data_IF_299992398650
#
_entry.id   IF_299992398650
#
_cell.length_a   1.000
_cell.length_b   1.000
_cell.length_c   1.000
_cell.angle_alpha   90.00
_cell.angle_beta   90.00
_cell.angle_gamma   90.00
#
_symmetry.space_group_name_H-M   'P 1'
#
loop_
_entity.id
_entity.type
_entity.pdbx_description
1 polymer ?
#
# COMPACT_ATOMS: atom_id res chain seq x y z
N UNK A 1 -13.40 -6.70 19.05
CA UNK A 1 -13.85 -7.13 18.06
C UNK A 1 -12.99 -6.60 16.84
N UNK A 2 -11.94 -7.24 16.12
CA UNK A 2 -10.74 -6.20 15.37
C UNK A 2 -11.32 -5.70 13.99
N UNK A 3 -11.97 -6.05 13.62
CA UNK A 3 -13.12 -5.95 11.90
C UNK A 3 -14.80 -5.35 12.13
N UNK A 4 -14.59 -4.81 13.07
CA UNK A 4 -16.39 -4.63 13.03
C UNK A 4 -16.98 -4.02 12.36
N UNK A 5 -16.08 -3.09 11.28
CA UNK A 5 -16.46 -1.97 10.40
C UNK A 5 -15.83 -2.76 8.60
N UNK A 6 -15.39 -3.97 8.98
CA UNK A 6 -15.56 -4.81 7.42
C UNK A 6 -16.88 -6.15 7.53
N UNK A 7 -17.46 -5.95 6.36
CA UNK A 7 -18.66 -7.13 5.86
C UNK A 7 -17.89 -8.40 6.19
N UNK A 8 -18.64 -9.30 6.83
CA UNK A 8 -18.00 -10.61 7.28
C UNK A 8 -17.51 -11.55 5.84
N UNK A 9 -17.74 -11.01 4.54
CA UNK A 9 -17.84 -11.56 3.10
C UNK A 9 -16.54 -10.57 2.46
N UNK A 10 -16.02 -9.58 3.46
CA UNK A 10 -15.38 -8.11 2.42
C UNK A 10 -13.94 -8.87 1.87
N UNK A 11 -13.12 -9.36 2.69
CA UNK A 11 -12.24 -10.02 2.43
C UNK A 11 -12.17 -10.93 0.75
N UNK A 12 -13.43 -10.95 0.41
CA UNK A 12 -13.17 -11.97 -0.95
C UNK A 12 -13.14 -11.01 -1.91
N UNK A 13 -13.03 -9.96 -1.64
CA UNK A 13 -13.21 -8.64 -2.98
C UNK A 13 -12.32 -7.44 -3.27
N UNK A 14 -11.48 -7.72 -2.10
CA UNK A 14 -10.54 -6.81 -2.11
C UNK A 14 -8.86 -7.46 -1.62
N UNK A 15 -7.99 -6.68 -1.61
CA UNK A 15 -6.59 -6.77 -1.49
C UNK A 15 -5.66 -5.84 -1.10
N UNK A 16 -4.90 -6.02 -0.18
CA UNK A 16 -3.93 -4.88 -0.22
C UNK A 16 -3.03 -5.14 -0.78
N UNK A 17 -2.74 -4.40 -1.60
CA UNK A 17 -0.51 -3.93 -1.95
C UNK A 17 -0.18 -2.93 -1.34
N UNK A 18 0.53 -3.16 -0.52
CA UNK A 18 0.92 -2.06 0.01
C UNK A 18 2.52 -1.02 -0.10
N UNK A 19 2.92 -0.26 -0.73
CA UNK A 19 4.66 0.41 -0.66
C UNK A 19 4.82 0.60 0.82
N UNK A 20 5.62 -0.10 1.23
CA UNK A 20 6.39 0.04 2.87
C UNK A 20 7.87 0.23 2.47
N UNK A 21 8.15 0.24 3.61
CA UNK A 21 10.08 0.42 3.83
C UNK A 21 9.90 -0.44 5.60
N UNK A 22 10.02 -1.46 5.64
CA UNK A 22 9.59 -2.52 6.52
C UNK A 22 10.67 -3.02 7.41
N UNK A 23 11.43 -3.35 6.28
CA UNK A 23 12.61 -4.56 6.99
C UNK A 23 13.99 -3.14 6.78
N UNK A 24 13.64 -2.18 6.47
CA UNK A 24 15.20 -1.19 6.94
C UNK A 24 14.55 0.32 7.33
N UNK A 25 15.06 0.53 8.16
CA UNK A 25 14.13 1.91 8.32
C UNK A 25 14.88 2.66 7.43
N UNK A 26 13.95 3.65 7.04
CA UNK A 26 14.31 4.97 5.85
C UNK A 26 15.36 5.88 6.99
N UNK A 27 16.40 6.35 6.66
CA UNK A 27 16.85 7.66 6.90
C UNK A 27 16.76 8.59 6.28
N UNK A 28 16.18 9.77 7.34
CA UNK A 28 16.47 11.43 7.07
C UNK A 28 17.11 12.38 7.12
N UNK A 29 17.83 12.87 6.42
CA UNK A 29 18.82 14.14 6.53
C UNK A 29 18.36 15.45 6.17
N UNK A 30 18.59 17.03 6.90
CA UNK A 30 18.08 17.82 6.61
C UNK A 30 17.94 18.35 4.93
N UNK A 31 19.20 18.15 4.21
CA UNK A 31 19.55 17.87 2.72
C UNK A 31 18.64 16.96 2.28
N UNK A 32 18.38 15.71 2.67
CA UNK A 32 17.42 14.52 1.85
C UNK A 32 16.54 13.89 2.83
N UNK A 33 15.06 14.35 2.23
CA UNK A 33 14.45 13.61 3.13
C UNK A 33 13.84 12.58 2.77
N UNK A 34 13.36 11.54 3.37
CA UNK A 34 12.27 10.67 2.98
C UNK A 34 11.57 10.60 2.22
N UNK A 35 10.89 9.70 1.35
CA UNK A 35 10.01 9.70 0.53
C UNK A 35 9.83 8.30 0.46
N UNK A 36 8.41 8.15 0.33
CA UNK A 36 7.18 7.42 0.06
C UNK A 36 6.52 7.20 -0.54
N UNK A 37 6.32 6.91 -1.98
CA UNK A 37 5.60 7.23 -3.02
C UNK A 37 4.72 5.87 -3.84
N UNK A 38 3.64 5.42 -3.80
CA UNK A 38 2.98 4.55 -4.81
C UNK A 38 2.62 5.37 -6.12
N UNK A 39 2.32 4.57 -6.92
CA UNK A 39 1.34 5.16 -8.09
C UNK A 39 0.99 3.78 -8.68
N UNK A 40 -0.50 3.38 -8.98
CA UNK A 40 -1.53 2.26 -9.36
C UNK A 40 -1.78 2.84 -10.69
N UNK A 41 -1.57 1.77 -11.69
CA UNK A 41 -1.66 1.76 -12.63
C UNK A 41 -2.48 0.45 -13.89
N UNK A 42 -3.35 1.20 -14.27
CA UNK A 42 -4.11 -0.30 -14.79
C UNK A 42 -3.51 -0.53 -16.50
N UNK A 43 -2.76 -1.56 -16.69
CA UNK A 43 -2.35 -1.87 -18.25
C UNK A 43 -3.93 -2.16 -18.94
N UNK A 44 -4.23 -1.44 -20.23
CA UNK A 44 -5.30 -1.76 -20.95
C UNK A 44 -4.83 -2.87 -21.92
N UNK A 45 -5.37 -4.57 -21.83
CA UNK A 45 -4.65 -5.44 -22.82
C UNK A 45 -5.02 -5.71 -23.99
N UNK A 46 -6.02 -4.76 -24.53
CA UNK A 46 -7.03 -4.89 -25.21
C UNK A 46 -6.18 -5.10 -26.55
N UNK A 47 -6.21 -5.77 -27.19
CA UNK A 47 -6.28 -6.13 -29.02
C UNK A 47 -7.52 -6.34 -29.38
#
# INVERSE_FOLDING_TARGET
VSMGAMPDDGYKTFVCVETACETTPQQTREDKPSRLSTRIALSDSSH
#
